data_IF_950653673619
#
_entry.id   IF_950653673619
#
_cell.length_a   1.000
_cell.length_b   1.000
_cell.length_c   1.000
_cell.angle_alpha   90.00
_cell.angle_beta   90.00
_cell.angle_gamma   90.00
#
_symmetry.space_group_name_H-M   'P 1'
#
loop_
_entity.id
_entity.type
_entity.pdbx_description
1 polymer ?
#
# COMPACT_ATOMS: atom_id res chain seq x y z
N UNK A 1 -6.30 -2.19 -3.94
CA UNK A 1 -5.92 -1.56 -2.95
C UNK A 1 -6.59 -0.39 -2.82
N UNK A 2 -6.68 0.28 -1.32
CA UNK A 2 -7.53 1.71 -1.54
C UNK A 2 -6.95 2.85 -2.01
N UNK A 3 -7.06 3.85 -1.99
CA UNK A 3 -6.88 5.56 -2.93
C UNK A 3 -5.86 5.48 -3.70
N UNK A 4 -5.60 4.14 -4.85
CA UNK A 4 -4.51 3.95 -5.69
C UNK A 4 -5.97 4.86 -6.87
N UNK A 5 -4.96 5.86 -7.98
CA UNK A 5 -5.19 6.58 -8.79
C UNK A 5 -5.17 6.81 -9.61
N UNK A 6 -5.54 6.18 -10.70
CA UNK A 6 -5.50 6.05 -12.03
C UNK A 6 -4.88 6.94 -12.92
N UNK A 7 -5.49 8.13 -12.55
CA UNK A 7 -4.94 9.41 -13.48
C UNK A 7 -3.73 10.13 -13.07
N UNK A 8 -3.30 9.24 -11.86
CA UNK A 8 -1.90 9.79 -11.10
C UNK A 8 -0.87 8.79 -12.32
N UNK A 9 -1.31 7.83 -12.37
CA UNK A 9 -0.07 6.54 -13.12
C UNK A 9 0.04 7.12 -14.34
N UNK A 10 -1.36 7.21 -15.19
CA UNK A 10 -0.98 8.37 -16.81
C UNK A 10 -0.63 9.43 -16.50
N UNK A 11 -0.58 10.51 -15.39
CA UNK A 11 0.35 11.23 -16.03
C UNK A 11 1.83 11.52 -15.66
N UNK A 12 2.25 10.46 -14.35
CA UNK A 12 3.74 9.97 -14.33
C UNK A 12 3.66 9.31 -15.47
N UNK A 13 3.88 8.54 -16.11
CA UNK A 13 4.09 7.82 -17.50
C UNK A 13 4.13 8.59 -18.49
N UNK A 14 2.99 9.78 -18.52
CA UNK A 14 3.23 11.35 -19.82
C UNK A 14 4.37 11.71 -19.64
N UNK A 15 4.35 11.90 -18.49
CA UNK A 15 5.83 13.21 -18.12
C UNK A 15 6.96 11.74 -17.70
N UNK A 16 7.23 10.80 -18.02
CA UNK A 16 8.29 10.09 -18.54
C UNK A 16 8.39 10.41 -19.71
N UNK A 17 7.60 10.43 -20.75
CA UNK A 17 7.34 9.94 -22.25
C UNK A 17 7.44 8.75 -22.77
N UNK A 18 6.92 8.39 -21.63
CA UNK A 18 6.64 6.35 -22.38
C UNK A 18 5.13 6.22 -22.89
N UNK A 19 4.94 4.94 -23.72
CA UNK A 19 3.38 4.80 -24.12
C UNK A 19 3.08 4.07 -23.03
N UNK A 20 2.11 3.10 -23.09
CA UNK A 20 1.58 2.06 -22.20
C UNK A 20 2.43 0.54 -22.35
N UNK A 21 3.06 0.58 -23.56
CA UNK A 21 3.87 -0.95 -24.05
C UNK A 21 5.00 -0.19 -23.62
N UNK A 22 6.12 0.49 -23.35
CA UNK A 22 7.11 0.99 -22.72
C UNK A 22 7.05 0.62 -21.17
N UNK A 23 6.06 1.69 -20.67
CA UNK A 23 5.96 0.75 -19.23
C UNK A 23 5.79 -0.47 -18.84
N UNK A 24 5.03 -0.98 -19.57
CA UNK A 24 4.70 -2.82 -19.40
C UNK A 24 6.04 -3.09 -19.75
N UNK A 25 6.89 -3.11 -20.31
CA UNK A 25 7.97 -3.86 -20.66
C UNK A 25 9.22 -3.56 -19.51
N UNK A 26 9.37 -2.45 -19.41
CA UNK A 26 10.35 -1.63 -18.16
C UNK A 26 9.96 -1.88 -16.67
N UNK A 27 8.55 -2.15 -16.34
CA UNK A 27 8.19 -2.94 -14.92
C UNK A 27 7.89 -4.22 -15.02
N UNK A 28 7.99 -5.20 -15.59
CA UNK A 28 7.55 -6.62 -16.36
C UNK A 28 6.15 -6.93 -15.50
N UNK A 29 5.15 -5.95 -16.26
CA UNK A 29 3.57 -6.16 -16.10
C UNK A 29 3.27 -6.34 -17.94
N UNK A 30 2.25 -6.77 -17.84
CA UNK A 30 1.63 -6.84 -18.95
C UNK A 30 0.89 -5.59 -19.45
N UNK A 31 0.61 -5.40 -20.39
CA UNK A 31 0.61 -3.95 -21.22
C UNK A 31 -1.21 -4.09 -20.95
N UNK A 32 -1.97 -5.22 -20.91
CA UNK A 32 -3.00 -4.97 -20.73
C UNK A 32 -3.33 -4.95 -18.92
N UNK A 33 -2.59 -5.25 -18.43
CA UNK A 33 -2.96 -4.67 -17.33
C UNK A 33 -2.37 -3.53 -16.59
N UNK A 34 -1.41 -2.72 -17.16
CA UNK A 34 -1.36 -1.34 -17.46
C UNK A 34 -2.73 -0.69 -17.90
N UNK A 35 -3.10 -0.99 -18.89
CA UNK A 35 -3.98 -0.06 -19.55
C UNK A 35 -5.68 -0.12 -18.52
N UNK A 36 -5.73 -1.71 -17.64
CA UNK A 36 -6.85 -1.75 -16.75
C UNK A 36 -6.66 -0.86 -15.67
N UNK A 37 -5.12 -0.77 -15.24
CA UNK A 37 -5.08 0.37 -13.79
C UNK A 37 -5.25 1.66 -14.43
N UNK A 38 -4.82 2.32 -15.57
CA UNK A 38 -4.87 3.54 -16.12
C UNK A 38 -6.32 3.65 -16.19
N UNK A 39 -7.39 2.89 -16.92
CA UNK A 39 -8.83 3.02 -16.80
C UNK A 39 -9.42 2.89 -15.62
N UNK A 40 -8.76 2.69 -14.40
CA UNK A 40 -9.40 2.17 -13.39
C UNK A 40 -10.57 0.60 -13.44
N UNK A 41 -10.49 0.05 -14.33
CA UNK A 41 -10.89 -1.28 -14.45
C UNK A 41 -10.45 -2.29 -13.32
N UNK A 42 -9.37 -2.64 -12.86
CA UNK A 42 -8.74 -3.21 -12.03
C UNK A 42 -7.55 -2.39 -11.08
N UNK A 43 -7.52 -2.87 -10.11
CA UNK A 43 -6.51 -2.24 -8.88
C UNK A 43 -4.82 -3.09 -8.96
N UNK A 44 -4.09 -2.09 -8.61
CA UNK A 44 -2.82 -3.25 -8.36
C UNK A 44 -2.49 -4.02 -6.93
N UNK A 45 -1.44 -4.80 -7.19
CA UNK A 45 -1.21 -5.38 -5.75
C UNK A 45 0.00 -4.28 -5.46
N UNK A 46 0.64 -4.31 -4.12
CA UNK A 46 1.23 -3.02 -3.24
C UNK A 46 2.64 -3.49 -4.35
N UNK A 47 3.30 -4.89 -4.41
CA UNK A 47 4.50 -5.36 -4.93
C UNK A 47 4.33 -4.92 -6.78
N UNK A 48 3.75 -5.47 -7.01
CA UNK A 48 3.44 -4.68 -8.76
C UNK A 48 3.74 -3.15 -9.51
N UNK A 49 2.66 -2.47 -8.12
CA UNK A 49 2.82 -0.98 -7.95
C UNK A 49 4.42 -0.62 -7.68
N UNK A 50 4.94 -1.21 -7.08
CA UNK A 50 6.16 -0.58 -6.29
C UNK A 50 6.82 -0.55 -7.33
N UNK A 51 6.91 -2.24 -8.50
CA UNK A 51 8.05 -1.89 -9.68
C UNK A 51 7.96 -1.04 -10.38
N UNK A 52 6.13 -0.26 -11.00
CA UNK A 52 5.83 0.19 -11.63
C UNK A 52 6.44 1.64 -10.85
N UNK A 53 6.18 2.16 -9.75
CA UNK A 53 6.70 3.10 -9.45
C UNK A 53 8.19 3.35 -9.59
N UNK A 54 9.30 2.41 -9.16
CA UNK A 54 10.29 2.90 -8.91
C UNK A 54 10.95 2.60 -10.26
N UNK A 55 10.39 2.04 -11.30
CA UNK A 55 10.20 2.04 -12.92
C UNK A 55 10.34 3.80 -13.29
N UNK A 56 9.40 4.39 -12.66
CA UNK A 56 9.07 5.87 -13.34
C UNK A 56 9.71 6.59 -11.80
N UNK A 57 10.88 6.38 -10.90
CA UNK A 57 11.26 6.91 -10.65
C UNK A 57 10.58 7.51 -9.21
N UNK A 58 9.16 7.51 -8.97
CA UNK A 58 8.37 8.31 -8.48
C UNK A 58 7.59 7.33 -7.01
N UNK A 59 7.71 7.94 -5.99
CA UNK A 59 7.18 6.99 -4.97
C UNK A 59 5.71 6.65 -5.06
N UNK A 60 5.13 5.36 -3.98
CA UNK A 60 4.11 5.51 -4.24
C UNK A 60 3.07 6.11 -4.04
N UNK A 61 3.28 7.02 -2.99
CA UNK A 61 2.62 7.81 -2.42
C UNK A 61 2.07 8.65 -3.51
N UNK A 62 2.53 8.97 -4.45
CA UNK A 62 2.02 9.67 -5.91
C UNK A 62 0.47 9.44 -6.28
N UNK A 63 0.78 7.75 -6.75
CA UNK A 63 -0.48 6.82 -6.87
C UNK A 63 -1.38 6.35 -5.98
N UNK A 64 -1.24 6.71 -4.54
CA UNK A 64 -1.99 6.19 -3.60
C UNK A 64 -2.42 7.08 -2.05
N UNK A 65 -3.05 7.69 -2.61
CA UNK A 65 -3.98 8.83 -1.92
C UNK A 65 -4.80 8.52 -0.84
N UNK A 66 -4.60 8.58 0.21
CA UNK A 66 -5.54 8.03 1.83
C UNK A 66 -5.26 9.41 3.26
N UNK A 67 -6.10 9.69 3.11
CA UNK A 67 -6.05 10.64 4.04
C UNK A 67 -5.29 10.23 5.15
N UNK A 68 -4.44 10.72 5.99
CA UNK A 68 -4.01 10.10 7.51
C UNK A 68 -5.20 9.56 8.65
N UNK A 69 -5.70 10.48 8.60
CA UNK A 69 -7.26 10.11 9.36
C UNK A 69 -8.44 8.88 8.99
N UNK A 70 -7.83 8.59 7.62
CA UNK A 70 -9.16 7.19 7.06
C UNK A 70 -8.05 6.06 6.61
N UNK A 71 -7.02 5.89 7.26
CA UNK A 71 -5.62 5.36 7.05
C UNK A 71 -6.13 3.99 7.92
N UNK A 72 -5.79 2.58 7.97
CA UNK A 72 -5.84 1.83 8.35
C UNK A 72 -4.90 1.17 8.27
N UNK A 73 -3.88 -0.05 9.31
CA UNK A 73 -2.58 -0.46 9.05
C UNK A 73 -1.88 -0.62 8.00
N UNK A 74 -2.83 -0.95 7.29
CA UNK A 74 -2.40 -1.76 6.07
C UNK A 74 -1.80 -0.58 4.75
N UNK A 75 -2.74 0.08 4.68
CA UNK A 75 -2.56 1.54 4.27
C UNK A 75 -1.09 2.61 3.85
N UNK A 76 -0.55 2.65 5.71
CA UNK A 76 1.06 2.77 6.01
C UNK A 76 1.65 1.80 5.30
N UNK A 77 1.61 0.96 5.29
CA UNK A 77 2.29 -0.17 4.88
C UNK A 77 2.47 -0.29 2.93
N UNK A 78 1.49 0.06 2.53
CA UNK A 78 1.07 0.28 1.08
C UNK A 78 1.94 1.29 0.50
N UNK A 79 1.95 2.34 1.23
CA UNK A 79 2.69 4.12 1.02
C UNK A 79 3.94 3.61 1.24
N UNK A 80 4.56 2.52 2.07
CA UNK A 80 6.15 2.11 1.72
C UNK A 80 6.43 1.28 0.92
N UNK A 81 5.67 0.69 -0.17
CA UNK A 81 5.79 -0.46 -1.19
C UNK A 81 5.47 -1.74 -0.30
N UNK A 82 5.47 -1.77 0.53
CA UNK A 82 5.97 -2.96 1.15
C UNK A 82 4.53 -3.91 0.95
N UNK A 83 4.94 -5.67 1.14
CA UNK A 83 3.99 -6.62 1.56
C UNK A 83 3.76 -6.49 2.76
N UNK A 84 2.98 -7.33 3.24
CA UNK A 84 2.76 -7.71 4.68
C UNK A 84 4.36 -9.13 4.60
N UNK A 85 4.45 -9.79 4.32
CA UNK A 85 5.70 -10.70 4.59
C UNK A 85 6.63 -9.84 4.48
N UNK A 86 7.09 -8.70 3.95
CA UNK A 86 8.02 -7.69 3.67
C UNK A 86 8.18 -6.32 5.03
N UNK A 87 6.69 -6.48 5.88
CA UNK A 87 6.54 -5.45 6.80
C UNK A 87 7.13 -6.63 8.07
N UNK A 88 6.62 -7.79 7.84
CA UNK A 88 6.97 -9.03 9.22
C UNK A 88 8.20 -9.12 9.02
N UNK A 89 9.02 -9.38 8.23
CA UNK A 89 10.66 -9.52 8.39
C UNK A 89 11.04 -7.93 8.87
N UNK A 90 10.35 -7.20 8.22
CA UNK A 90 11.12 -5.76 8.90
C UNK A 90 11.01 -5.17 10.49
N UNK A 91 9.50 -5.76 11.11
CA UNK A 91 9.40 -5.64 12.22
C UNK A 91 9.70 -6.57 12.98
N UNK A 92 10.33 -7.61 12.20
CA UNK A 92 10.88 -8.95 13.19
C UNK A 92 9.64 -9.78 13.88
N UNK A 93 8.41 -9.31 12.94
CA UNK A 93 6.57 -10.54 13.26
C UNK A 93 6.24 -11.34 12.48
N UNK A 94 5.68 -12.49 12.70
CA UNK A 94 5.28 -13.25 11.73
C UNK A 94 4.39 -12.52 10.96
N UNK A 95 3.93 -12.85 9.73
CA UNK A 95 3.46 -12.34 8.31
C UNK A 95 1.90 -12.37 9.42
N UNK A 96 1.51 -13.65 9.80
CA UNK A 96 0.49 -13.77 10.16
C UNK A 96 -0.37 -12.75 11.22
N UNK A 97 0.64 -12.41 11.88
CA UNK A 97 0.39 -10.96 13.34
C UNK A 97 0.19 -9.65 12.26
N UNK A 98 0.85 -9.36 11.29
CA UNK A 98 0.83 -8.03 10.56
C UNK A 98 -0.91 -8.25 9.80
N UNK A 99 -1.10 -9.75 9.14
CA UNK A 99 -2.21 -9.58 8.81
C UNK A 99 -3.47 -9.30 9.71
N UNK A 100 -3.27 -9.80 11.28
CA UNK A 100 -4.49 -10.10 11.70
C UNK A 100 -4.45 -8.71 12.76
N UNK A 101 -3.35 -8.01 12.42
CA UNK A 101 -3.41 -7.03 13.27
C UNK A 101 -3.98 -5.50 12.07
N UNK A 102 -3.90 -5.91 10.66
CA UNK A 102 -4.45 -4.67 9.42
C UNK A 102 -5.86 -5.10 9.56
N UNK A 103 -6.07 -6.25 9.82
CA UNK A 103 -7.69 -7.08 9.68
C UNK A 103 -8.33 -5.99 11.02
N UNK A 104 -7.77 -5.96 12.16
CA UNK A 104 -8.11 -5.49 13.58
C UNK A 104 -8.81 -6.91 14.05
N UNK A 105 -8.33 -8.40 13.82
CA UNK A 105 -8.87 -9.19 14.27
C UNK A 105 -8.74 -9.57 15.72
N UNK A 106 -7.40 -9.00 16.10
CA UNK A 106 -6.50 -9.19 17.45
C UNK A 106 -6.28 -7.72 18.27
N UNK A 107 -5.62 -7.87 19.30
CA UNK A 107 -5.47 -6.29 19.92
C UNK A 107 -4.32 -6.38 19.55
N UNK A 108 -3.67 -4.76 19.25
CA UNK A 108 -2.56 -4.57 18.66
C UNK A 108 -1.60 -4.31 20.61
N UNK A 109 -0.55 -5.34 20.56
CA UNK A 109 0.23 -5.22 22.10
C UNK A 109 1.08 -3.75 22.36
N UNK A 110 1.82 -3.56 23.04
CA UNK A 110 2.70 -2.53 23.25
C UNK A 110 3.99 -3.16 22.25
N UNK A 111 4.72 -3.98 22.88
CA UNK A 111 5.51 -4.58 22.48
C UNK A 111 5.09 -4.75 20.10
N UNK A 112 4.18 -4.94 20.15
CA UNK A 112 4.21 -5.12 18.56
C UNK A 112 3.70 -3.62 17.90
N UNK A 113 3.15 -2.88 18.79
CA UNK A 113 3.17 -1.46 18.27
C UNK A 113 4.50 -0.80 18.46
N UNK A 114 5.19 -0.79 19.19
CA UNK A 114 6.93 -0.65 18.98
C UNK A 114 7.24 -0.98 17.92
N UNK A 115 7.27 -2.27 17.16
CA UNK A 115 7.72 -3.22 16.12
C UNK A 115 7.47 -2.34 14.87
N UNK A 116 6.36 -2.53 15.14
CA UNK A 116 5.39 -2.25 13.49
C UNK A 116 5.20 -0.50 13.66
N UNK A 117 5.52 0.65 14.20
CA UNK A 117 5.58 2.02 13.99
C UNK A 117 6.85 2.00 13.75
N UNK A 118 8.08 1.40 14.32
CA UNK A 118 9.39 1.88 13.86
C UNK A 118 9.54 1.05 12.30
N UNK A 119 8.89 0.21 12.11
CA UNK A 119 9.31 -0.22 10.82
C UNK A 119 8.31 0.30 9.56
N UNK A 120 7.37 1.03 10.00
CA UNK A 120 6.40 1.80 9.47
C UNK A 120 6.74 3.43 8.94
N UNK A 121 7.63 3.83 9.98
CA UNK A 121 8.42 5.20 10.07
C UNK A 121 7.18 6.06 11.02
N UNK A 122 6.24 5.63 11.28
CA UNK A 122 5.05 6.78 11.89
C UNK A 122 5.04 6.48 13.58
N UNK A 123 4.39 7.24 14.42
CA UNK A 123 4.32 6.72 15.88
C UNK A 123 3.49 6.01 15.88
N UNK A 124 4.12 5.04 17.06
CA UNK A 124 2.90 4.22 18.15
C UNK A 124 1.30 4.76 18.15
N UNK A 125 0.70 6.16 18.40
CA UNK A 125 -0.29 6.89 18.48
C UNK A 125 -1.17 6.76 16.94
N UNK A 126 -0.06 6.72 15.87
CA UNK A 126 -0.74 7.04 14.55
C UNK A 126 -1.09 5.25 14.36
N UNK A 127 0.05 4.97 14.51
CA UNK A 127 -0.33 2.85 14.37
C UNK A 127 -1.52 2.30 15.16
N UNK A 128 -2.04 2.95 16.71
CA UNK A 128 -3.18 2.50 17.19
C UNK A 128 -4.44 3.41 17.15
N UNK A 129 -4.24 4.62 16.56
CA UNK A 129 -5.41 5.09 15.73
C UNK A 129 -5.30 4.63 14.49
N UNK A 130 -5.30 3.89 13.67
CA UNK A 130 -5.30 3.42 12.60
C UNK A 130 -5.81 1.93 12.59
N UNK A 131 -5.23 1.25 13.74
CA UNK A 131 -5.77 0.08 14.22
C UNK A 131 -7.37 0.01 15.06
N UNK A 132 -7.36 0.94 15.78
CA UNK A 132 -8.58 1.24 16.15
C UNK A 132 -9.79 1.35 15.53
N UNK A 133 -9.55 2.15 14.34
CA UNK A 133 -10.24 2.30 13.27
C UNK A 133 -10.73 0.67 12.23
N UNK A 134 -9.66 -0.09 11.97
CA UNK A 134 -9.53 -1.08 11.57
C UNK A 134 -10.84 -1.61 12.31
N UNK A 135 -10.13 -1.70 13.56
CA UNK A 135 -11.33 -3.00 14.61
C UNK A 135 -12.85 -2.46 14.71
N UNK A 136 -12.88 -0.89 14.51
CA UNK A 136 -13.88 -0.83 14.87
C UNK A 136 -15.17 -0.50 12.85
N UNK A 137 -14.76 -1.37 11.91
CA UNK A 137 -14.81 -0.75 10.84
C UNK A 137 -16.07 -1.69 10.68
N UNK A 138 -17.64 -1.19 9.78
CA UNK A 138 -18.57 -1.60 9.63
C UNK A 138 -18.51 -3.14 9.00
N UNK A 139 -19.35 -3.93 9.06
CA UNK A 139 -19.35 -5.16 8.92
C UNK A 139 -19.21 -4.72 6.91
N UNK A 140 -18.54 -6.20 6.36
CA UNK A 140 -18.90 -5.32 4.65
C UNK A 140 -17.36 -4.40 4.25
N UNK A 141 -16.87 -3.92 5.25
CA UNK A 141 -15.72 -2.64 4.37
C UNK A 141 -14.48 -3.33 4.64
N UNK A 142 -13.96 -3.69 3.16
CA UNK A 142 -12.58 -4.54 3.55
C UNK A 142 -11.49 -3.37 4.25
N UNK A 143 -10.80 -4.50 5.04
CA UNK A 143 -9.16 -3.39 5.42
C UNK A 143 -8.56 -3.50 4.66
#
# INVERSE_FOLDING_TARGET
MRGFTPSALVGARRNAGWSQADLARLSDVGVATIRRWEKGTASPQVDVLARVAAVLEVPISDFVNIPVSERFPGDWRVLLGLTQPQLGARAGVRTAVVGSIERGETALSDNVAERLSSALDISIAELRDAHQRARSRPPGMPA
#
